data_IF_116159063039
#
_entry.id   IF_116159063039
#
_cell.length_a   1.000
_cell.length_b   1.000
_cell.length_c   1.000
_cell.angle_alpha   90.00
_cell.angle_beta   90.00
_cell.angle_gamma   90.00
#
_symmetry.space_group_name_H-M   'P 1'
#
loop_
_entity.id
_entity.type
_entity.pdbx_description
1 polymer ?
#
# COMPACT_ATOMS: atom_id res chain seq x y z
N UNK A 1 7.81 -13.50 11.33
CA UNK A 1 7.15 -12.43 10.44
C UNK A 1 6.17 -11.89 10.42
N UNK A 2 5.96 -10.50 10.58
CA UNK A 2 4.62 -9.81 10.85
C UNK A 2 4.65 -9.45 9.73
N UNK A 3 3.32 -10.40 9.08
CA UNK A 3 2.65 -9.71 7.86
C UNK A 3 0.78 -8.98 8.56
N UNK A 4 0.88 -7.97 7.53
CA UNK A 4 -0.72 -7.59 7.46
C UNK A 4 -1.44 -7.88 6.54
N UNK A 5 -2.45 -8.25 6.61
CA UNK A 5 -3.64 -8.16 5.17
C UNK A 5 -4.69 -7.44 5.44
N UNK A 6 -4.56 -6.43 4.40
CA UNK A 6 -5.71 -5.90 4.26
C UNK A 6 -7.27 -6.18 2.72
N UNK A 7 -8.13 -5.97 3.31
CA UNK A 7 -9.40 -6.48 2.39
C UNK A 7 -10.00 -5.57 1.49
N UNK A 8 -10.22 -5.35 0.72
CA UNK A 8 -10.97 -4.02 -0.24
C UNK A 8 -11.93 -4.71 -1.11
N UNK A 9 -13.03 -3.83 -0.90
CA UNK A 9 -13.84 -4.17 -1.52
C UNK A 9 -14.40 -2.83 -2.81
N UNK A 10 -15.08 -3.34 -4.10
CA UNK A 10 -14.88 -2.21 -5.30
C UNK A 10 -16.32 -1.51 -4.95
N UNK A 11 -16.61 -0.26 -4.93
CA UNK A 11 -17.99 0.03 -4.62
C UNK A 11 -18.90 0.27 -5.69
N UNK A 12 -18.35 0.37 -7.23
CA UNK A 12 -19.30 0.56 -8.25
C UNK A 12 -18.48 -0.57 -9.28
N UNK A 13 -19.34 -1.09 -9.97
CA UNK A 13 -19.40 -1.54 -11.36
C UNK A 13 -18.63 -0.92 -12.54
N UNK A 14 -17.20 -0.70 -12.36
CA UNK A 14 -16.45 -0.43 -13.53
C UNK A 14 -16.49 -1.25 -14.88
N UNK A 15 -16.69 -0.89 -15.81
CA UNK A 15 -16.62 -2.21 -17.04
C UNK A 15 -15.58 -3.23 -16.58
N UNK A 16 -15.42 -4.35 -16.78
CA UNK A 16 -14.35 -5.62 -16.36
C UNK A 16 -13.01 -5.13 -17.55
N UNK A 17 -12.03 -5.33 -16.35
CA UNK A 17 -10.38 -4.44 -16.74
C UNK A 17 -9.75 -5.63 -15.55
N UNK A 18 -8.88 -5.74 -15.66
CA UNK A 18 -7.58 -6.42 -15.00
C UNK A 18 -6.85 -5.02 -14.34
N UNK A 19 -7.26 -3.47 -14.55
CA UNK A 19 -6.96 -2.54 -13.56
C UNK A 19 -7.09 -2.25 -12.62
N UNK A 20 -6.49 -1.43 -11.75
CA UNK A 20 -6.99 -1.57 -10.41
C UNK A 20 -7.68 -0.28 -10.76
N UNK A 21 -8.27 0.58 -11.78
CA UNK A 21 -9.19 1.79 -11.29
C UNK A 21 -10.60 1.53 -10.99
N UNK A 22 -10.85 2.52 -10.20
CA UNK A 22 -11.92 2.40 -9.09
C UNK A 22 -11.92 2.94 -7.97
N UNK A 23 -13.33 2.63 -7.58
CA UNK A 23 -13.64 3.47 -6.01
C UNK A 23 -13.41 2.02 -5.17
N UNK A 24 -12.85 2.14 -4.11
CA UNK A 24 -12.26 0.19 -3.13
C UNK A 24 -12.28 1.25 -1.48
N UNK A 25 -13.14 0.05 -1.18
CA UNK A 25 -13.54 0.20 0.83
C UNK A 25 -12.57 -0.62 1.34
N UNK A 26 -11.94 -0.61 2.39
CA UNK A 26 -11.00 -1.43 3.13
C UNK A 26 -12.45 -1.46 4.01
N UNK A 27 -12.68 -2.60 4.17
CA UNK A 27 -13.87 -3.46 5.13
C UNK A 27 -13.16 -4.40 5.61
N UNK A 28 -12.17 -5.08 5.94
CA UNK A 28 -11.33 -5.73 7.20
C UNK A 28 -9.89 -5.68 6.72
N UNK A 29 -9.08 -5.35 8.02
CA UNK A 29 -7.58 -5.59 8.13
C UNK A 29 -7.21 -6.30 9.32
N UNK A 30 -6.17 -7.37 8.98
CA UNK A 30 -5.10 -8.40 9.95
C UNK A 30 -4.00 -7.63 10.39
N UNK A 31 -3.85 -8.28 11.55
CA UNK A 31 -2.27 -7.48 11.99
C UNK A 31 -2.09 -5.95 11.58
N UNK A 32 -2.90 -4.58 11.53
CA UNK A 32 -2.62 -3.63 11.01
C UNK A 32 -1.40 -2.96 12.78
N UNK A 33 -1.80 -3.34 13.60
CA UNK A 33 -1.38 -2.77 14.89
C UNK A 33 0.37 -3.19 15.17
N UNK A 34 0.24 -4.44 15.15
CA UNK A 34 1.54 -5.30 15.21
C UNK A 34 2.12 -4.84 14.23
N UNK A 35 1.71 -4.65 12.98
CA UNK A 35 3.03 -4.35 11.71
C UNK A 35 3.12 -2.84 12.18
N UNK A 36 2.54 -1.86 12.40
CA UNK A 36 2.59 -0.71 11.88
C UNK A 36 3.34 -0.71 12.99
N UNK A 37 3.60 -1.07 14.90
CA UNK A 37 4.65 -0.66 15.69
C UNK A 37 5.94 -1.38 15.10
N UNK A 38 5.91 -2.22 14.51
CA UNK A 38 7.16 -2.99 13.87
C UNK A 38 7.67 -2.46 12.59
N UNK A 39 7.15 -1.64 11.96
CA UNK A 39 7.53 -0.59 11.47
C UNK A 39 8.10 0.89 11.85
N UNK A 40 7.89 0.46 13.17
CA UNK A 40 8.11 2.55 13.60
C UNK A 40 6.82 3.15 13.60
N UNK A 41 5.93 3.14 13.43
CA UNK A 41 4.64 4.24 12.84
C UNK A 41 3.34 3.73 13.57
N UNK A 42 3.41 3.31 14.67
CA UNK A 42 2.08 2.64 15.69
C UNK A 42 0.96 4.15 15.77
N UNK A 43 1.32 5.36 15.39
CA UNK A 43 0.28 6.49 15.61
C UNK A 43 -0.57 6.27 13.98
N UNK A 44 -0.39 5.87 13.22
CA UNK A 44 -1.04 5.95 12.11
C UNK A 44 -2.09 4.55 12.09
N UNK A 45 -2.42 3.69 13.12
CA UNK A 45 -3.42 3.03 13.37
C UNK A 45 -4.54 3.39 13.11
N UNK A 46 -5.12 4.38 14.17
CA UNK A 46 -6.39 5.41 14.01
C UNK A 46 -6.61 5.96 12.76
N UNK A 47 -5.71 6.04 11.97
CA UNK A 47 -6.03 6.41 10.46
C UNK A 47 -6.43 5.46 9.53
N UNK A 48 -6.27 4.53 9.55
CA UNK A 48 -6.10 3.47 8.61
C UNK A 48 -7.71 2.79 8.50
N UNK A 49 -8.54 3.23 9.86
CA UNK A 49 -9.83 2.20 9.72
C UNK A 49 -10.96 2.75 8.81
N UNK A 50 -11.51 2.01 7.79
CA UNK A 50 -12.76 2.40 6.85
C UNK A 50 -12.41 3.20 5.93
N UNK A 51 -10.96 3.26 5.05
CA UNK A 51 -10.92 4.42 4.22
C UNK A 51 -11.49 3.61 2.96
N UNK A 52 -11.54 4.53 1.95
CA UNK A 52 -12.04 4.85 0.55
C UNK A 52 -10.76 5.15 0.03
N UNK A 53 -10.22 4.01 -1.07
CA UNK A 53 -9.16 4.51 -2.02
C UNK A 53 -9.55 4.27 -3.20
N UNK A 54 -9.44 5.52 -3.88
CA UNK A 54 -9.66 5.89 -5.89
C UNK A 54 -8.35 5.71 -6.41
N UNK A 55 -8.42 5.01 -7.15
CA UNK A 55 -7.23 4.64 -7.87
C UNK A 55 -7.68 4.89 -9.52
N UNK A 56 -6.95 6.08 -10.18
CA UNK A 56 -7.11 6.44 -12.04
C UNK A 56 -5.61 5.46 -12.00
N UNK A 57 -5.68 4.78 -12.57
CA UNK A 57 -4.64 4.22 -13.83
C UNK A 57 -5.00 4.63 -15.21
N UNK A 58 -3.69 5.02 -15.80
CA UNK A 58 -3.81 5.47 -17.15
C UNK A 58 -1.88 4.35 -17.82
N UNK A 59 -2.31 3.80 -18.27
CA UNK A 59 -1.34 3.24 -18.76
C UNK A 59 0.02 2.64 -17.24
N UNK A 60 1.22 3.49 -17.34
CA UNK A 60 1.81 3.00 -16.34
C UNK A 60 1.40 4.39 -15.23
N UNK A 61 0.78 5.08 -14.84
CA UNK A 61 0.98 6.64 -14.07
C UNK A 61 -0.42 5.96 -13.48
N UNK A 62 -0.03 6.08 -12.28
CA UNK A 62 -1.09 6.37 -11.17
C UNK A 62 -1.50 7.49 -10.21
N UNK A 63 -2.52 7.43 -10.18
CA UNK A 63 -3.45 8.34 -8.95
C UNK A 63 -3.63 7.39 -7.62
N UNK A 64 -3.42 7.51 -6.15
CA UNK A 64 -4.18 6.78 -5.31
C UNK A 64 -4.87 8.21 -4.59
N UNK A 65 -6.07 8.13 -4.96
CA UNK A 65 -6.57 9.00 -3.51
C UNK A 65 -7.39 8.37 -2.21
N UNK A 66 -6.56 8.67 -1.37
CA UNK A 66 -6.77 7.96 0.02
C UNK A 66 -7.66 9.20 0.90
N UNK A 67 -8.79 8.38 1.01
CA UNK A 67 -9.73 9.19 1.84
C UNK A 67 -10.24 8.75 3.12
N UNK A 68 -10.05 9.13 3.95
CA UNK A 68 -10.27 9.13 5.67
C UNK A 68 -11.14 10.15 6.41
N UNK A 69 -11.69 9.77 7.42
CA UNK A 69 -12.80 10.39 8.10
C UNK A 69 -12.12 11.89 8.40
N UNK A 70 -10.31 11.82 8.45
CA UNK A 70 -9.78 13.15 8.89
C UNK A 70 -9.17 13.63 7.61
N UNK A 71 -8.58 13.06 6.92
CA UNK A 71 -7.84 13.66 5.74
C UNK A 71 -7.69 12.76 4.51
N UNK A 72 -7.95 13.78 3.45
CA UNK A 72 -7.79 13.06 2.01
C UNK A 72 -6.19 13.11 1.31
N UNK A 73 -5.62 12.25 1.32
CA UNK A 73 -4.26 12.15 0.70
C UNK A 73 -4.34 11.76 -0.93
N UNK A 74 -3.22 12.54 -1.80
CA UNK A 74 -3.22 11.58 -3.33
C UNK A 74 -1.95 11.69 -3.06
N UNK A 75 -1.78 10.39 -3.77
CA UNK A 75 0.03 9.58 -3.98
C UNK A 75 -0.23 9.60 -5.52
N UNK A 76 0.25 10.27 -6.28
CA UNK A 76 1.18 10.36 -7.74
C UNK A 76 2.34 9.20 -7.89
N UNK A 77 2.08 8.29 -8.72
CA UNK A 77 3.56 7.33 -9.08
C UNK A 77 3.33 6.85 -10.60
N UNK A 78 4.61 6.67 -10.93
CA UNK A 78 4.64 5.65 -12.18
C UNK A 78 5.09 4.57 -11.69
N UNK A 79 4.85 3.38 -12.63
CA UNK A 79 5.53 2.14 -12.50
C UNK A 79 6.67 2.09 -13.09
N UNK A 80 7.57 1.65 -12.41
CA UNK A 80 9.39 1.59 -12.95
C UNK A 80 10.07 2.75 -12.61
N UNK A 81 9.60 3.62 -11.53
CA UNK A 81 9.99 4.89 -11.22
C UNK A 81 10.70 5.11 -9.82
N UNK A 82 11.46 5.19 -9.10
CA UNK A 82 11.64 5.17 -7.31
C UNK A 82 10.69 6.87 -7.57
N UNK A 83 9.99 6.96 -6.43
CA UNK A 83 9.33 7.87 -6.18
C UNK A 83 9.20 8.61 -4.68
N UNK A 84 9.41 9.57 -4.29
CA UNK A 84 9.73 9.72 -2.54
C UNK A 84 8.21 10.68 -2.42
N UNK A 85 7.90 9.75 -1.68
CA UNK A 85 6.21 9.91 -0.51
C UNK A 85 6.36 10.27 0.52
N UNK A 86 5.69 10.98 1.23
CA UNK A 86 5.34 11.38 2.38
C UNK A 86 4.52 10.40 3.36
N UNK A 87 4.66 10.35 4.10
CA UNK A 87 3.44 9.02 4.83
C UNK A 87 2.72 10.00 5.58
N UNK A 88 1.61 9.01 6.16
CA UNK A 88 0.76 10.08 6.44
C UNK A 88 0.99 10.60 8.51
N UNK A 89 2.09 9.75 8.55
CA UNK A 89 2.98 10.01 9.94
C UNK A 89 3.74 11.56 9.80
N UNK A 90 3.91 12.00 8.41
CA UNK A 90 4.91 12.84 7.50
C UNK A 90 6.55 12.37 7.44
N UNK A 91 6.59 11.52 8.08
CA UNK A 91 8.29 10.61 7.44
C UNK A 91 8.18 10.65 5.39
N UNK A 92 9.29 11.16 5.50
CA UNK A 92 9.06 10.71 3.54
C UNK A 92 10.03 9.26 3.71
N UNK A 93 9.27 8.37 2.56
CA UNK A 93 9.77 7.49 2.61
C UNK A 93 10.21 7.33 0.47
N UNK A 94 11.07 6.06 0.47
CA UNK A 94 11.43 6.09 -1.14
C UNK A 94 10.46 5.19 -1.29
N UNK A 95 9.68 4.82 -2.62
CA UNK A 95 8.72 3.53 -2.99
C UNK A 95 9.00 3.31 -4.14
N UNK A 96 9.08 2.42 -4.56
CA UNK A 96 9.02 1.87 -6.05
C UNK A 96 8.00 1.06 -5.72
N UNK A 97 7.46 1.32 -7.27
CA UNK A 97 5.99 0.37 -7.78
C UNK A 97 6.10 -0.39 -8.78
N UNK A 98 5.91 -1.61 -8.82
CA UNK A 98 6.19 -2.59 -10.27
C UNK A 98 4.94 -3.35 -9.84
N UNK A 99 4.95 -3.97 -11.61
CA UNK A 99 3.49 -4.84 -11.77
C UNK A 99 4.05 -6.31 -12.09
N UNK A 100 3.73 -7.22 -11.84
CA UNK A 100 4.56 -8.43 -11.39
C UNK A 100 3.25 -9.70 -11.53
N UNK A 101 3.07 -10.01 -12.68
CA UNK A 101 1.75 -11.08 -12.74
C UNK A 101 0.18 -10.77 -12.82
N UNK A 102 0.26 -9.59 -13.06
CA UNK A 102 -1.36 -8.81 -12.92
C UNK A 102 -1.20 -8.25 -11.20
N UNK A 103 -0.35 -8.67 -10.75
CA UNK A 103 -0.24 -7.46 -9.02
C UNK A 103 0.89 -5.70 -9.03
N UNK A 104 0.20 -5.40 -8.28
CA UNK A 104 0.72 -4.28 -7.82
C UNK A 104 1.69 -4.44 -6.78
N UNK A 105 2.91 -4.53 -6.84
CA UNK A 105 3.65 -4.50 -5.49
C UNK A 105 4.27 -2.86 -5.52
N UNK A 106 4.34 -2.51 -4.13
CA UNK A 106 4.81 -1.44 -3.73
C UNK A 106 6.00 -1.70 -3.05
N UNK A 107 7.56 -1.79 -2.75
CA UNK A 107 8.41 -1.58 -1.92
C UNK A 107 9.07 -0.23 -1.78
N UNK A 108 9.63 -0.49 -0.39
CA UNK A 108 10.19 0.60 0.34
C UNK A 108 11.20 -0.34 0.95
N UNK A 109 12.11 1.16 1.56
CA UNK A 109 13.04 0.31 2.36
C UNK A 109 12.58 -0.48 3.27
N UNK A 110 11.10 -0.44 4.45
CA UNK A 110 10.32 -1.07 5.32
C UNK A 110 9.78 -2.13 5.12
N UNK A 111 8.98 -1.97 4.27
CA UNK A 111 7.82 -3.05 4.12
C UNK A 111 7.72 -2.94 2.43
N UNK A 112 7.30 -4.22 1.80
CA UNK A 112 6.88 -4.67 0.50
C UNK A 112 5.66 -4.90 0.61
N UNK A 113 4.52 -4.20 -0.02
CA UNK A 113 3.11 -4.01 -0.26
C UNK A 113 2.59 -5.44 -1.67
N UNK A 114 1.90 -5.71 -1.92
CA UNK A 114 1.24 -6.61 -2.59
C UNK A 114 0.27 -6.57 -2.85
N UNK A 115 -0.54 -6.01 -3.86
CA UNK A 115 -2.46 -5.97 -4.18
C UNK A 115 -2.74 -6.80 -5.29
N UNK A 116 -3.39 -7.59 -4.95
CA UNK A 116 -4.10 -8.42 -5.92
C UNK A 116 -5.94 -8.19 -5.99
N UNK A 117 -6.13 -8.36 -7.25
CA UNK A 117 -7.21 -7.95 -7.66
C UNK A 117 -7.78 -9.64 -7.88
N UNK A 118 -9.04 -9.65 -7.55
CA UNK A 118 -9.62 -11.27 -6.72
C UNK A 118 -11.31 -10.89 -7.39
N UNK A 119 -10.99 -10.39 -8.78
CA UNK A 119 -12.85 -10.44 -9.07
C UNK A 119 -13.32 -8.78 -9.02
N UNK A 120 -14.07 -8.36 -7.59
CA UNK A 120 -14.53 -7.08 -6.70
C UNK A 120 -13.99 -7.20 -5.50
N UNK A 121 -13.34 -7.85 -5.23
CA UNK A 121 -11.83 -8.23 -3.90
C UNK A 121 -10.98 -7.66 -4.59
N UNK A 122 -10.03 -6.76 -3.33
CA UNK A 122 -8.68 -6.31 -3.72
C UNK A 122 -8.23 -7.13 -2.68
N UNK A 123 -7.15 -7.32 -2.19
CA UNK A 123 -6.20 -8.11 -1.34
C UNK A 123 -4.78 -7.66 -1.36
N UNK A 124 -4.82 -6.82 -0.45
CA UNK A 124 -3.24 -5.84 -0.30
C UNK A 124 -2.51 -7.04 0.83
N UNK A 125 -1.67 -7.12 0.90
CA UNK A 125 -0.81 -7.99 2.02
C UNK A 125 0.93 -7.66 2.14
N UNK A 126 0.95 -6.82 3.10
CA UNK A 126 2.57 -6.45 3.33
C UNK A 126 2.93 -6.57 4.69
N UNK A 127 4.13 -7.04 4.20
CA UNK A 127 5.29 -7.71 4.75
C UNK A 127 6.69 -6.98 5.09
N UNK A 128 7.54 -7.08 6.15
CA UNK A 128 8.86 -6.73 6.00
C UNK A 128 9.93 -6.53 4.73
N UNK A 129 10.07 -5.10 4.45
CA UNK A 129 11.43 -5.59 3.17
C UNK A 129 12.57 -6.26 3.91
N UNK A 130 12.83 -7.13 3.14
CA UNK A 130 14.09 -7.68 3.38
C UNK A 130 15.28 -6.96 3.01
N UNK A 131 15.30 -6.03 2.50
CA UNK A 131 16.14 -4.96 1.94
C UNK A 131 16.91 -4.16 2.91
N UNK A 132 17.16 -4.55 4.49
CA UNK A 132 17.84 -3.99 5.47
C UNK A 132 18.34 -4.99 6.77
N UNK A 133 19.14 -6.44 5.98
CA UNK A 133 20.02 -6.87 6.66
C UNK A 133 21.18 -6.60 6.00
N UNK A 134 21.64 -5.39 6.24
CA UNK A 134 23.42 -5.45 6.13
C UNK A 134 23.80 -5.25 7.75
N UNK A 135 23.78 -6.38 8.22
CA UNK A 135 25.82 -6.55 8.01
C UNK A 135 26.28 -5.29 8.85
N UNK A 136 26.17 -4.66 10.19
CA UNK A 136 26.76 -3.84 10.57
C UNK A 136 26.47 -4.70 12.06
N UNK A 137 26.50 -6.06 12.49
CA UNK A 137 27.15 -6.88 12.84
C UNK A 137 28.45 -7.21 12.86
N UNK A 138 29.07 -5.83 13.78
CA UNK A 138 30.82 -6.31 13.83
C UNK A 138 30.63 -7.26 15.00
N UNK A 139 31.11 -8.64 14.68
CA UNK A 139 31.45 -9.46 15.67
C UNK A 139 32.89 -9.03 15.60
N UNK A 140 33.66 -8.50 16.81
CA UNK A 140 34.75 -8.31 17.24
C UNK A 140 34.98 -8.79 18.71
#
# INVERSE_FOLDING_TARGET
MTTRTTNILRQATQPEGMDFNGTWQVYSEENLEEFLKAIGAPEIAAKMCKLLIVIEQNGKDFTHIIKTAVCTTVHSFTIGKETETTAVDGKKMKCTFREEDGKLIAETDKFTSVREIQGDNMVEVSGFSSINRDLDGEFL
#
